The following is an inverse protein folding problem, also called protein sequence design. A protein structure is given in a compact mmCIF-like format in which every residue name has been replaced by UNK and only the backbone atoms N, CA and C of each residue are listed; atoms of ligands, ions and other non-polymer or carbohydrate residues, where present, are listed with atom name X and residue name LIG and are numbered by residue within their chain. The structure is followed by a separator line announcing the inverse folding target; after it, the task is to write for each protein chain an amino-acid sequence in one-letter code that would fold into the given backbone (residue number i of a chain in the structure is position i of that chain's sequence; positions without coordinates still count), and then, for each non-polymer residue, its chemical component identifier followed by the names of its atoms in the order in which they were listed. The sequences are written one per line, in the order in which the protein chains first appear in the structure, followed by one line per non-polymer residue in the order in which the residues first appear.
data_IF_722111427181
#
_entry.id   IF_722111427181
#
_cell.length_a   1.000
_cell.length_b   1.000
_cell.length_c   1.000
_cell.angle_alpha   90.00
_cell.angle_beta   90.00
_cell.angle_gamma   90.00
#
_symmetry.space_group_name_H-M   'P 1'
#
loop_
_entity.id
_entity.type
_entity.pdbx_description
1 polymer ?
#
# COMPACT_ATOMS: atom_id res chain seq x y z
N UNK A 1 -13.80 -21.24 -17.06
CA UNK A 1 -14.25 -20.40 -16.65
C UNK A 1 -13.31 -18.76 -17.42
N UNK A 2 -13.90 -17.55 -17.23
CA UNK A 2 -13.21 -16.40 -18.16
C UNK A 2 -12.26 -15.68 -17.37
N UNK A 3 -11.09 -16.00 -17.54
CA UNK A 3 -10.36 -15.24 -16.71
C UNK A 3 -10.19 -13.80 -17.51
N UNK A 4 -10.74 -12.86 -16.37
CA UNK A 4 -11.21 -11.57 -16.36
C UNK A 4 -9.54 -10.70 -16.84
N UNK A 5 -9.34 -10.23 -18.15
CA UNK A 5 -8.09 -10.00 -18.59
C UNK A 5 -8.10 -8.39 -17.97
N UNK A 6 -6.74 -8.45 -16.84
CA UNK A 6 -6.79 -7.16 -16.26
C UNK A 6 -6.35 -6.38 -17.23
N UNK A 7 -7.22 -4.93 -17.06
CA UNK A 7 -6.71 -3.68 -17.94
C UNK A 7 -5.90 -2.85 -17.43
N UNK A 8 -4.60 -3.09 -17.53
CA UNK A 8 -3.17 -2.63 -17.13
C UNK A 8 -3.01 -1.40 -18.35
N UNK A 9 -2.17 -0.31 -17.57
CA UNK A 9 -2.22 0.74 -18.44
C UNK A 9 -1.05 0.53 -19.10
N UNK A 10 -0.08 1.64 -19.58
CA UNK A 10 0.69 1.86 -20.78
C UNK A 10 2.02 1.24 -20.34
N UNK A 11 1.72 1.72 -18.74
CA UNK A 11 3.48 1.28 -17.67
C UNK A 11 3.09 -0.26 -16.92
N UNK A 12 2.04 -1.08 -17.58
CA UNK A 12 1.90 -2.68 -16.74
C UNK A 12 1.03 -2.70 -15.13
N UNK A 13 0.45 -1.37 -15.03
CA UNK A 13 -0.10 -1.07 -13.50
C UNK A 13 -1.38 -1.65 -13.97
N UNK A 14 -2.01 -2.22 -12.76
CA UNK A 14 -3.68 -2.55 -13.02
C UNK A 14 -4.14 -0.71 -12.36
N UNK A 15 -5.32 -1.21 -13.07
CA UNK A 15 -6.04 0.14 -12.71
C UNK A 15 -6.63 0.59 -11.63
N UNK A 16 -6.96 -0.51 -10.83
CA UNK A 16 -7.35 -0.60 -9.19
C UNK A 16 -6.21 -0.15 -8.63
N UNK A 17 -5.04 0.32 -8.61
CA UNK A 17 -3.92 0.74 -8.27
C UNK A 17 -4.60 2.47 -7.83
N UNK A 18 -5.18 2.76 -9.11
CA UNK A 18 -5.56 4.69 -9.32
C UNK A 18 -7.09 4.56 -8.32
N UNK A 19 -7.54 3.64 -8.00
CA UNK A 19 -8.92 3.52 -7.34
C UNK A 19 -9.10 3.55 -5.84
N UNK A 20 -7.62 3.47 -5.29
CA UNK A 20 -7.21 3.32 -3.90
C UNK A 20 -7.35 3.56 -3.18
N UNK A 21 -8.88 3.96 -2.27
CA UNK A 21 -8.47 4.44 -0.63
C UNK A 21 -7.99 4.12 0.26
N UNK A 22 -7.23 5.07 1.57
CA UNK A 22 -6.91 3.85 2.22
C UNK A 22 -7.68 4.90 3.54
N UNK A 23 -7.28 4.09 5.14
CA UNK A 23 -7.91 4.36 6.12
C UNK A 23 -6.80 3.80 6.75
N UNK A 24 -6.40 5.18 7.77
CA UNK A 24 -5.26 5.19 9.05
C UNK A 24 -6.07 4.93 10.70
N UNK A 25 -5.60 3.60 11.02
CA UNK A 25 -6.71 3.55 12.37
C UNK A 25 -6.43 4.31 13.41
N UNK A 26 -4.55 4.83 13.81
CA UNK A 26 -3.96 5.66 14.43
C UNK A 26 -3.68 6.67 13.33
N UNK A 27 -3.79 8.15 13.29
CA UNK A 27 -3.31 9.16 12.79
C UNK A 27 -2.08 9.48 13.44
N UNK A 28 -0.99 9.64 12.42
CA UNK A 28 0.22 10.36 13.11
C UNK A 28 -0.22 11.85 13.37
N UNK A 29 1.02 12.15 14.40
CA UNK A 29 0.86 13.57 14.45
C UNK A 29 1.43 14.87 13.34
N UNK A 30 2.45 14.05 12.74
CA UNK A 30 2.65 14.32 12.01
C UNK A 30 3.50 13.65 10.70
N UNK A 31 2.84 13.74 9.26
CA UNK A 31 3.75 12.82 8.46
C UNK A 31 4.90 13.49 7.90
N UNK A 32 5.74 12.84 7.38
CA UNK A 32 7.23 13.07 6.91
C UNK A 32 7.05 13.35 5.83
N UNK A 33 8.01 14.38 4.83
CA UNK A 33 8.20 14.46 3.67
C UNK A 33 7.73 13.60 2.59
N UNK A 34 8.31 12.23 3.16
CA UNK A 34 8.69 11.19 2.07
C UNK A 34 7.97 10.03 2.68
N UNK A 35 7.56 8.89 2.82
CA UNK A 35 7.16 7.87 3.18
C UNK A 35 6.43 6.61 2.11
N UNK A 36 6.75 5.52 2.35
CA UNK A 36 6.00 4.49 1.34
C UNK A 36 5.15 4.15 2.13
N UNK A 37 4.53 3.15 1.38
CA UNK A 37 3.15 2.43 1.91
C UNK A 37 3.01 0.66 1.32
N UNK A 38 3.43 -0.05 2.07
CA UNK A 38 2.94 -1.18 1.48
C UNK A 38 2.11 -2.39 2.06
N UNK A 39 1.35 -2.94 1.42
CA UNK A 39 0.42 -4.54 1.87
C UNK A 39 1.17 -5.23 1.64
N UNK A 40 1.08 -6.39 2.29
CA UNK A 40 1.38 -7.88 2.29
C UNK A 40 0.32 -9.15 2.14
N UNK A 41 -0.39 -8.53 1.48
CA UNK A 41 -1.71 -9.21 0.82
C UNK A 41 -1.44 -10.00 -0.58
N UNK A 42 -2.14 -10.67 -0.85
CA UNK A 42 -2.07 -11.58 -1.92
C UNK A 42 -0.63 -11.30 -3.50
N UNK A 43 0.11 -12.05 -2.85
CA UNK A 43 1.67 -11.91 -2.96
C UNK A 43 1.77 -12.44 -5.00
N UNK A 44 1.78 -11.17 -5.40
CA UNK A 44 1.69 -11.39 -7.12
C UNK A 44 0.47 -11.38 -7.81
N UNK A 45 -0.15 -10.97 -6.79
CA UNK A 45 -1.71 -10.80 -6.97
C UNK A 45 -2.50 -12.64 -6.75
N UNK A 46 -1.89 -13.43 -5.90
CA UNK A 46 -2.22 -14.90 -5.75
C UNK A 46 -3.08 -14.93 -4.51
N UNK A 47 -4.44 -15.44 -5.06
CA UNK A 47 -4.98 -15.25 -3.98
C UNK A 47 -4.83 -16.23 -2.76
N UNK A 48 -4.66 -15.83 -1.43
CA UNK A 48 -4.16 -16.58 -0.10
C UNK A 48 -5.46 -16.68 0.26
N UNK A 49 -5.36 -17.50 1.88
CA UNK A 49 -6.21 -17.67 3.02
C UNK A 49 -5.53 -16.09 3.57
N UNK A 50 -7.03 -16.02 4.03
CA UNK A 50 -7.08 -15.34 5.04
C UNK A 50 -5.77 -15.28 5.99
N UNK A 51 -5.68 -16.94 6.73
CA UNK A 51 -4.65 -16.84 7.63
C UNK A 51 -3.42 -16.63 7.43
N UNK A 52 -3.16 -17.02 5.97
CA UNK A 52 -2.14 -16.61 5.82
C UNK A 52 -1.98 -14.74 5.35
N UNK A 53 -2.25 -14.56 4.74
CA UNK A 53 -2.30 -13.23 4.78
C UNK A 53 -2.35 -12.53 6.21
N UNK A 54 -2.90 -12.99 7.10
CA UNK A 54 -2.64 -12.26 8.62
C UNK A 54 -1.04 -12.94 8.54
N UNK A 55 -0.37 -13.90 9.09
CA UNK A 55 0.47 -13.89 9.38
C UNK A 55 1.63 -13.31 8.30
N UNK A 56 1.44 -13.17 7.02
CA UNK A 56 2.19 -12.58 6.21
C UNK A 56 2.30 -10.81 7.19
N UNK A 57 1.37 -10.29 7.11
CA UNK A 57 1.12 -8.95 7.70
C UNK A 57 1.98 -8.60 9.13
N UNK A 58 1.73 -9.98 9.72
CA UNK A 58 2.89 -10.04 10.80
C UNK A 58 3.94 -9.69 10.55
N UNK A 59 4.65 -10.61 10.57
CA UNK A 59 6.16 -10.72 9.64
C UNK A 59 6.23 -9.34 9.25
N UNK A 60 5.53 -8.64 8.35
CA UNK A 60 5.89 -7.52 7.69
C UNK A 60 6.17 -6.71 8.39
N UNK A 61 4.81 -5.84 9.69
CA UNK A 61 4.79 -5.24 11.03
C UNK A 61 6.04 -5.73 11.93
N UNK A 62 6.66 -6.75 11.73
CA UNK A 62 7.77 -7.09 12.74
C UNK A 62 8.89 -6.48 11.95
N UNK A 63 9.51 -6.76 10.59
CA UNK A 63 10.56 -6.42 9.84
C UNK A 63 10.48 -4.60 9.86
N UNK A 64 9.42 -3.91 9.90
CA UNK A 64 9.06 -2.71 9.71
C UNK A 64 9.88 -2.26 10.87
N UNK A 65 8.86 -2.52 12.01
CA UNK A 65 9.41 -1.75 13.15
C UNK A 65 11.17 -1.99 14.06
N UNK A 66 11.51 -3.16 13.21
CA UNK A 66 12.43 -3.15 13.84
C UNK A 66 13.92 -2.27 13.05
N UNK A 67 13.51 -2.29 11.50
CA UNK A 67 14.39 -1.43 10.62
C UNK A 67 13.98 0.30 10.63
N UNK A 68 13.18 0.55 10.82
CA UNK A 68 12.37 2.04 11.05
C UNK A 68 11.55 2.97 12.32
N UNK A 69 12.05 4.28 12.31
CA UNK A 69 11.50 4.68 13.59
C UNK A 69 10.21 5.24 13.47
N UNK A 70 9.43 5.13 12.57
CA UNK A 70 8.48 6.05 11.93
C UNK A 70 7.09 4.66 10.99
N UNK A 71 6.74 3.92 11.64
CA UNK A 71 5.87 2.75 11.00
C UNK A 71 4.48 3.17 11.76
N UNK A 72 3.41 3.30 10.72
CA UNK A 72 2.25 3.07 11.11
C UNK A 72 1.12 2.56 10.31
N UNK A 73 0.25 1.75 10.66
CA UNK A 73 -0.92 1.19 10.37
C UNK A 73 -1.82 2.03 9.10
N UNK A 74 -1.70 0.86 7.99
CA UNK A 74 -2.49 1.63 6.55
C UNK A 74 -3.25 0.90 6.22
N UNK A 75 -4.19 0.84 6.05
CA UNK A 75 -5.22 -0.22 4.65
C UNK A 75 -5.78 0.52 3.82
N UNK A 76 -5.72 -0.34 2.17
CA UNK A 76 -5.60 0.42 1.44
C UNK A 76 -7.46 -0.82 0.96
N UNK A 77 -8.21 0.25 0.54
CA UNK A 77 -9.52 -0.58 0.03
C UNK A 77 -9.73 0.21 -1.10
N UNK A 78 -11.01 -0.66 -1.65
CA UNK A 78 -11.74 -0.10 -2.77
C UNK A 78 -13.27 0.37 -2.60
N UNK A 79 -13.97 1.56 -2.63
CA UNK A 79 -15.15 1.40 -1.89
C UNK A 79 -16.13 1.17 -3.16
N UNK A 80 -15.69 0.53 -3.99
CA UNK A 80 -17.12 -0.13 -4.54
C UNK A 80 -17.10 -1.99 -4.15
N UNK A 81 -15.71 -2.47 -4.61
CA UNK A 81 -15.65 -3.70 -3.86
C UNK A 81 -15.82 -4.32 -2.73
N UNK A 82 -15.86 -3.21 -1.43
CA UNK A 82 -15.66 -3.51 -0.10
C UNK A 82 -13.90 -4.04 0.00
N UNK A 83 -13.25 -4.67 -0.60
CA UNK A 83 -11.97 -5.18 -0.40
C UNK A 83 -11.20 -4.47 0.43
N UNK A 84 -10.20 -4.43 1.05
CA UNK A 84 -9.85 -4.21 2.00
C UNK A 84 -8.30 -4.85 2.55
N UNK A 85 -7.13 -3.91 2.25
CA UNK A 85 -5.99 -5.04 2.32
C UNK A 85 -5.56 -4.38 3.65
N UNK A 86 -5.12 -5.11 4.63
CA UNK A 86 -4.13 -4.18 5.74
C UNK A 86 -3.11 -4.08 5.28
N UNK A 87 -2.13 -3.17 6.05
CA UNK A 87 -0.63 -2.53 5.10
C UNK A 87 -0.01 -1.98 6.41
N UNK A 88 1.04 -0.53 6.23
CA UNK A 88 1.83 -0.55 6.28
C UNK A 88 2.01 1.16 5.91
N UNK A 89 2.10 1.86 6.25
CA UNK A 89 3.08 3.39 6.00
C UNK A 89 4.58 3.96 6.86
N UNK A 90 5.47 3.53 6.45
CA UNK A 90 6.70 3.70 6.94
C UNK A 90 7.80 4.87 6.12
N UNK A 91 8.43 5.02 6.73
CA UNK A 91 9.74 6.05 6.33
C UNK A 91 10.87 5.85 6.01
N UNK A 92 11.13 4.98 4.90
CA UNK A 92 12.04 4.46 3.94
C UNK A 92 13.08 5.31 4.25
N UNK A 93 14.40 4.65 3.99
CA UNK A 93 15.55 5.55 3.88
C UNK A 93 15.68 5.96 2.73
N UNK A 94 15.03 5.67 1.30
CA UNK A 94 15.25 5.51 0.10
C UNK A 94 13.88 5.28 -0.07
N UNK A 95 13.94 5.50 -2.07
CA UNK A 95 12.57 4.87 -2.67
C UNK A 95 13.20 3.32 -3.35
N UNK A 96 14.58 3.25 -3.47
CA UNK A 96 14.91 1.62 -3.65
C UNK A 96 14.81 0.62 -2.59
N UNK A 97 15.13 1.71 -0.81
CA UNK A 97 14.64 0.33 0.33
C UNK A 97 13.15 0.56 0.24
N UNK A 98 12.48 1.27 -0.54
CA UNK A 98 10.78 0.75 -0.38
C UNK A 98 10.68 -0.45 -1.43
N UNK A 99 11.34 -0.39 -2.61
CA UNK A 99 10.74 -1.77 -3.53
C UNK A 99 11.85 -3.03 -3.41
N UNK A 100 13.26 -2.87 -2.79
CA UNK A 100 13.45 -4.17 -2.32
C UNK A 100 12.65 -4.76 -1.10
N UNK A 101 11.84 -4.05 -0.28
CA UNK A 101 10.50 -4.43 0.44
C UNK A 101 9.75 -4.76 -0.17
N UNK A 102 9.04 -4.37 -0.61
CA UNK A 102 8.20 -4.78 -1.81
C UNK A 102 8.43 -5.93 -2.63
N UNK A 103 9.83 -6.27 -3.27
CA UNK A 103 9.60 -7.62 -3.54
C UNK A 103 10.04 -8.41 -2.79
N UNK A 104 10.78 -8.38 -1.16
CA UNK A 104 10.51 -9.24 -0.34
C UNK A 104 9.41 -10.11 0.03
N UNK A 105 8.60 -9.15 -0.11
CA UNK A 105 7.27 -9.11 0.62
C UNK A 105 5.89 -9.80 -1.19
N UNK A 106 6.94 -10.16 -1.95
CA UNK A 106 6.31 -10.73 -3.57
C UNK A 106 5.35 -9.66 -3.99
N UNK A 107 4.91 -8.35 -3.84
CA UNK A 107 4.03 -7.69 -4.20
C UNK A 107 4.70 -7.12 -5.66
N UNK A 108 3.41 -6.61 -6.27
CA UNK A 108 3.69 -6.28 -7.91
C UNK A 108 3.63 -5.17 -7.63
N UNK A 109 2.97 -4.12 -6.71
CA UNK A 109 3.75 -2.33 -6.84
C UNK A 109 3.62 -2.33 -5.48
N UNK A 110 4.00 -0.75 -4.79
CA UNK A 110 4.08 -0.42 -3.81
C UNK A 110 3.29 1.13 -3.97
N UNK A 111 2.75 2.04 -2.91
CA UNK A 111 2.49 3.25 -3.37
C UNK A 111 3.88 3.60 -1.94
N UNK A 112 4.30 5.34 -3.03
CA UNK A 112 5.08 6.12 -2.48
C UNK A 112 4.73 7.40 -2.43
N UNK A 113 5.02 8.45 -1.35
CA UNK A 113 4.27 9.86 -0.79
C UNK A 113 5.31 10.48 -0.43
N UNK A 114 5.18 12.13 -2.25
CA UNK A 114 6.27 12.70 -1.67
C UNK A 114 5.69 14.07 -1.23
N UNK A 115 5.59 14.76 -0.41
CA UNK A 115 4.62 15.84 -0.52
C UNK A 115 3.53 16.16 -0.75
N UNK A 116 3.05 14.97 -0.25
CA UNK A 116 1.39 14.89 0.18
C UNK A 116 0.66 14.41 -2.01
N UNK A 117 1.87 13.72 -2.38
CA UNK A 117 1.71 13.58 -3.93
C UNK A 117 1.60 11.83 -3.43
N UNK A 118 0.90 11.49 -3.98
CA UNK A 118 0.41 9.59 -3.36
C UNK A 118 1.03 9.45 -5.35
N UNK A 119 1.86 8.49 -4.85
CA UNK A 119 2.51 8.08 -6.71
C UNK A 119 2.46 6.28 -6.23
N UNK A 120 2.13 5.60 -7.42
CA UNK A 120 1.70 3.75 -7.30
C UNK A 120 3.46 3.79 -8.01
N UNK A 121 4.29 2.68 -8.00
CA UNK A 121 5.02 2.24 -8.80
C UNK A 121 5.33 0.64 -8.69
N UNK A 122 5.86 -0.37 -9.71
CA UNK A 122 6.53 -1.07 -9.56
C UNK A 122 7.39 -1.44 -8.56
N UNK A 123 7.12 -2.89 -8.53
CA UNK A 123 8.30 -3.36 -7.53
C UNK A 123 9.73 -3.82 -8.36
N UNK A 124 9.13 -4.41 -9.50
CA UNK A 124 10.03 -4.70 -10.82
C UNK A 124 11.10 -4.20 -11.38
N UNK A 125 12.47 -4.45 -10.86
CA UNK A 125 13.53 -3.62 -11.55
C UNK A 125 13.59 -2.81 -12.47
N UNK A 126 13.27 -3.18 -13.77
CA UNK A 126 12.88 -2.70 -14.96
C UNK A 126 12.22 -1.84 -15.14
N UNK A 127 10.75 -2.00 -14.14
CA UNK A 127 9.81 -0.89 -14.47
C UNK A 127 9.59 0.06 -13.08
N UNK A 128 10.51 0.00 -12.25
CA UNK A 128 10.33 1.23 -11.28
C UNK A 128 10.04 3.24 -11.76
N UNK A 129 9.05 2.99 -11.78
CA UNK A 129 8.46 4.70 -12.08
C UNK A 129 7.17 4.84 -11.08
N UNK A 130 7.77 6.29 -10.35
CA UNK A 130 6.46 6.68 -10.02
C UNK A 130 5.60 7.66 -10.82
N UNK A 131 4.22 6.48 -10.71
CA UNK A 131 3.32 7.27 -11.76
C UNK A 131 2.03 7.94 -10.47
N UNK A 132 2.14 9.21 -10.86
CA UNK A 132 1.42 9.80 -9.96
C UNK A 132 -0.39 9.56 -9.67
N UNK A 133 -0.79 9.24 -8.79
CA UNK A 133 -2.08 8.64 -8.67
C UNK A 133 -3.00 10.12 -8.25
N UNK A 134 -2.82 10.93 -7.37
CA UNK A 134 -3.23 12.29 -6.54
C UNK A 134 -2.70 12.57 -5.53
N UNK A 135 -3.32 13.39 -4.45
CA UNK A 135 -2.89 13.75 -3.52
C UNK A 135 -3.04 13.06 -2.35
N UNK A 136 -2.14 12.53 -1.70
CA UNK A 136 -2.28 11.24 -0.45
C UNK A 136 -3.48 11.33 0.04
N UNK A 137 -3.64 13.01 1.07
CA UNK A 137 -4.37 13.30 1.81
C UNK A 137 -6.05 13.59 1.46
N UNK A 138 -6.44 13.35 0.03
CA UNK A 138 -7.27 13.08 -0.42
C UNK A 138 -7.86 11.43 -1.02
N UNK A 139 -6.61 11.04 -0.67
CA UNK A 139 -7.18 9.02 -0.61
C UNK A 139 -7.25 8.88 0.67
N UNK A 140 -7.44 9.78 1.83
CA UNK A 140 -7.60 9.56 3.35
C UNK A 140 -8.98 9.65 3.58
N UNK A 141 -9.61 8.22 3.78
CA UNK A 141 -10.93 8.48 4.40
C UNK A 141 -11.00 8.80 5.75
N UNK A 142 -11.77 9.58 6.37
CA UNK A 142 -11.60 9.57 7.86
C UNK A 142 -12.89 8.60 8.31
N UNK A 143 -12.19 7.60 9.28
CA UNK A 143 -13.52 6.81 10.05
C UNK A 143 -13.80 8.29 10.89
N UNK A 144 -15.60 7.55 10.59
CA UNK A 144 -17.00 8.50 11.30
C UNK A 144 -16.32 7.44 12.23
N UNK A 145 -15.50 7.89 13.57
CA UNK A 145 -16.59 7.29 14.80
C UNK A 145 -17.76 7.42 14.92
N UNK A 146 -18.13 6.29 15.09
CA UNK A 146 -19.55 5.80 15.58
C UNK A 146 -19.67 6.49 17.40
N UNK A 147 -20.00 7.78 16.97
CA UNK A 147 -20.25 8.69 18.12
C UNK A 147 -21.50 7.69 18.97
N UNK A 148 -21.21 6.82 19.50
CA UNK A 148 -21.79 5.88 20.41
C UNK A 148 -22.00 6.25 21.93
N UNK A 149 -23.24 7.06 22.21
CA UNK A 149 -23.32 7.15 23.57
C UNK A 149 -22.41 7.02 24.74
#
# INVERSE_FOLDING_TARGET
MSSKSKETDSQGLCQWYFKTFFEIPVKPNKFPQEFAIITAYNPLNQKLTNQENIFRNILLKHHLIRKYNWVYQINGFDKTTLHKENGFMFNAESLDSAYELGQEYSQDAIYYVIDDILYVCKCEPAQRKLVEVDKFLARICRYKVNDSF
#
